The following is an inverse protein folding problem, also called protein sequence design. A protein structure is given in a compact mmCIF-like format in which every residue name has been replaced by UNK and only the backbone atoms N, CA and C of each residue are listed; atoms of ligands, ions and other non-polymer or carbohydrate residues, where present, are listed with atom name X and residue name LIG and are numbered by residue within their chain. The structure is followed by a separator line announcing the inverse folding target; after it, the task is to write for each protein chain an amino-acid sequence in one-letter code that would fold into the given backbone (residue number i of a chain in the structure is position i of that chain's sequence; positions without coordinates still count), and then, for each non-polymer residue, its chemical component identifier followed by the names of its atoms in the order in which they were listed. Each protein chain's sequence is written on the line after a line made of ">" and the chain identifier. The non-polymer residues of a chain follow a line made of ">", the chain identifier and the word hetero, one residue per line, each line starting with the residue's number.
data_IF_912092842790
#
_entry.id   IF_912092842790
#
_cell.length_a   1.000
_cell.length_b   1.000
_cell.length_c   1.000
_cell.angle_alpha   90.00
_cell.angle_beta   90.00
_cell.angle_gamma   90.00
#
_symmetry.space_group_name_H-M   'P 1'
#
loop_
_entity.id
_entity.type
_entity.pdbx_description
1 polymer ?
#
# COMPACT_ATOMS: atom_id res chain seq x y z
N UNK A 1 4.24 22.17 2.10
CA UNK A 1 2.66 23.51 2.25
C UNK A 1 1.35 22.15 2.10
N UNK A 2 1.45 21.94 0.77
CA UNK A 2 -0.41 21.66 0.68
C UNK A 2 -0.84 20.91 1.52
N UNK A 3 -0.05 19.61 1.68
CA UNK A 3 0.06 18.81 2.90
C UNK A 3 -0.11 18.93 3.93
N UNK A 4 0.42 20.36 4.72
CA UNK A 4 0.46 20.56 6.01
C UNK A 4 -0.99 21.94 6.17
N UNK A 5 -1.57 21.96 5.14
CA UNK A 5 -2.84 23.12 5.29
C UNK A 5 -3.89 21.88 5.09
N UNK A 6 -4.28 21.88 6.79
CA UNK A 6 -5.85 21.23 7.21
C UNK A 6 -6.71 22.02 6.76
N UNK A 7 -7.08 22.88 5.67
CA UNK A 7 -8.36 23.78 5.39
C UNK A 7 -8.08 22.89 4.10
N UNK A 8 -7.11 22.67 3.46
CA UNK A 8 -7.08 21.81 2.06
C UNK A 8 -7.79 20.05 1.81
N UNK A 9 -6.83 19.75 3.30
CA UNK A 9 -7.15 18.36 3.32
C UNK A 9 -6.92 17.84 4.60
N UNK A 10 -8.33 16.90 5.16
CA UNK A 10 -8.40 16.39 6.15
C UNK A 10 -6.97 15.47 6.48
N UNK A 11 -6.28 14.34 5.29
CA UNK A 11 -5.43 13.96 5.70
C UNK A 11 -4.17 14.08 4.71
N UNK A 12 -2.72 13.32 5.32
CA UNK A 12 -1.63 13.52 4.28
C UNK A 12 -1.67 12.94 2.91
N UNK A 13 -2.64 11.93 2.76
CA UNK A 13 -2.77 10.49 1.62
C UNK A 13 -3.61 11.20 0.45
N UNK A 14 -4.26 12.34 0.94
CA UNK A 14 -5.42 12.66 -0.74
C UNK A 14 -4.48 13.48 -1.68
N UNK A 15 -3.41 14.20 -1.16
CA UNK A 15 -2.91 15.32 -2.25
C UNK A 15 -2.00 14.06 -3.07
N UNK A 16 -0.94 13.23 -2.58
CA UNK A 16 -0.20 12.04 -2.60
C UNK A 16 -0.71 11.09 -3.70
N UNK A 17 -1.96 11.01 -3.53
CA UNK A 17 -2.80 9.98 -4.72
C UNK A 17 -3.45 10.84 -6.17
N UNK A 18 -2.86 12.04 -5.75
CA UNK A 18 -3.84 12.78 -7.27
C UNK A 18 -3.28 12.75 -8.30
N UNK A 19 -3.81 12.50 -9.46
CA UNK A 19 -3.02 12.67 -10.83
C UNK A 19 -2.72 13.68 -11.47
N UNK A 20 -1.83 14.24 -11.76
CA UNK A 20 -1.31 15.70 -12.38
C UNK A 20 -2.45 15.79 -13.93
N UNK A 21 -2.57 16.37 -14.38
CA UNK A 21 -3.28 16.87 -15.79
C UNK A 21 -2.12 17.42 -16.63
N UNK A 22 -1.34 18.43 -16.19
CA UNK A 22 -0.72 18.99 -16.87
C UNK A 22 0.84 18.54 -16.26
N UNK A 23 1.60 19.34 -17.43
CA UNK A 23 3.17 18.78 -16.77
C UNK A 23 3.90 19.33 -15.90
N UNK A 24 4.65 18.77 -15.08
CA UNK A 24 4.94 18.98 -13.87
C UNK A 24 5.96 20.33 -13.66
N UNK A 25 6.43 21.08 -14.88
CA UNK A 25 7.02 22.16 -15.23
C UNK A 25 5.62 23.14 -14.97
N UNK A 26 4.74 23.27 -15.93
CA UNK A 26 3.42 24.19 -15.75
C UNK A 26 3.19 23.88 -14.49
N UNK A 27 2.71 22.91 -13.46
CA UNK A 27 2.13 22.48 -12.66
C UNK A 27 3.02 23.99 -11.55
N UNK A 28 4.13 23.29 -11.40
CA UNK A 28 5.25 24.18 -10.49
C UNK A 28 5.45 25.56 -10.98
N UNK A 29 5.11 26.37 -11.97
CA UNK A 29 5.44 27.53 -12.78
C UNK A 29 4.12 28.02 -12.34
N UNK A 30 2.97 27.72 -11.88
CA UNK A 30 1.63 27.73 -11.69
C UNK A 30 1.64 27.99 -10.30
N UNK A 31 2.30 27.13 -9.40
CA UNK A 31 1.80 26.99 -8.07
C UNK A 31 3.43 27.91 -7.17
N UNK A 32 4.12 28.92 -8.06
CA UNK A 32 4.97 29.78 -7.79
C UNK A 32 4.08 31.20 -7.85
N UNK A 33 2.73 31.25 -8.63
CA UNK A 33 2.30 32.50 -9.01
C UNK A 33 1.32 32.23 -7.66
N UNK A 34 0.72 31.55 -7.07
CA UNK A 34 -0.16 31.34 -6.27
C UNK A 34 0.17 30.66 -5.09
N UNK A 35 0.88 30.74 -4.58
CA UNK A 35 1.34 29.75 -3.45
C UNK A 35 1.54 30.79 -1.72
N UNK A 36 1.14 32.25 -2.33
CA UNK A 36 1.09 33.17 -0.79
C UNK A 36 -0.48 34.13 -1.22
N UNK A 37 -1.85 33.19 -2.04
CA UNK A 37 -2.89 33.85 -2.36
C UNK A 37 -3.52 32.82 -1.39
N UNK A 38 -3.43 32.57 -0.40
CA UNK A 38 -4.40 32.05 0.42
C UNK A 38 -5.26 30.88 -0.16
N UNK A 39 -6.23 30.05 0.19
CA UNK A 39 -6.76 28.68 0.45
C UNK A 39 -7.44 28.26 -0.67
N UNK A 40 -8.29 29.63 -1.03
CA UNK A 40 -9.04 29.50 -2.09
C UNK A 40 -8.90 29.61 -3.66
N UNK A 41 -7.50 30.05 -3.63
CA UNK A 41 -6.06 30.54 -4.69
C UNK A 41 -5.91 28.77 -4.89
N UNK A 42 -5.42 28.20 -3.78
CA UNK A 42 -4.80 27.15 -3.74
C UNK A 42 -5.62 26.13 -4.07
N UNK A 43 -7.09 25.69 -3.59
CA UNK A 43 -8.07 25.01 -4.14
C UNK A 43 -8.67 25.32 -5.74
N UNK A 44 -8.31 26.04 -6.15
CA UNK A 44 -8.80 26.56 -7.49
C UNK A 44 -7.65 25.99 -8.56
N UNK A 45 -6.51 26.28 -7.69
CA UNK A 45 -5.24 25.65 -8.58
C UNK A 45 -5.05 24.16 -8.52
N UNK A 46 -6.07 23.40 -7.14
CA UNK A 46 -5.40 21.85 -7.65
C UNK A 46 -6.40 21.41 -8.68
N UNK A 47 -7.89 22.31 -8.21
CA UNK A 47 -8.72 21.65 -9.31
C UNK A 47 -8.39 21.52 -10.88
N UNK A 48 -7.76 22.47 -11.05
CA UNK A 48 -7.53 23.11 -12.81
C UNK A 48 -5.79 22.37 -12.94
N UNK A 49 -5.29 21.39 -11.83
CA UNK A 49 -3.66 20.82 -12.11
C UNK A 49 -4.04 18.93 -12.23
N UNK A 50 -5.04 18.73 -11.05
CA UNK A 50 -4.70 17.20 -10.27
C UNK A 50 -6.48 16.93 -11.15
N UNK A 51 -6.36 15.72 -11.03
CA UNK A 51 -7.35 14.82 -10.67
C UNK A 51 -7.37 14.73 -9.29
N UNK A 52 -8.13 14.57 -8.50
CA UNK A 52 -7.98 14.61 -6.89
C UNK A 52 -8.81 13.07 -6.78
N UNK A 53 -8.13 12.01 -6.20
CA UNK A 53 -8.90 10.91 -5.94
C UNK A 53 -10.52 10.89 -5.60
N UNK A 54 -11.58 10.57 -5.82
CA UNK A 54 -13.06 10.72 -6.13
C UNK A 54 -13.53 9.65 -4.42
N UNK A 55 -14.40 10.72 -3.99
CA UNK A 55 -14.97 9.38 -3.03
C UNK A 55 -15.52 8.30 -3.39
N UNK A 56 -14.90 7.63 -4.32
CA UNK A 56 -15.43 6.79 -5.54
C UNK A 56 -16.04 5.24 -4.01
N UNK A 57 -15.79 4.73 -3.03
CA UNK A 57 -15.82 4.10 -2.44
C UNK A 57 -16.97 3.55 -1.86
N UNK A 58 -18.12 4.66 -2.68
CA UNK A 58 -19.45 3.69 -1.52
C UNK A 58 -20.64 4.36 -3.00
N UNK A 59 -19.92 4.63 -4.36
CA UNK A 59 -20.72 5.14 -5.61
C UNK A 59 -22.11 4.24 -5.60
N UNK A 60 -23.03 4.39 -4.48
CA UNK A 60 -24.25 3.95 -5.09
C UNK A 60 -24.20 2.56 -3.96
N UNK A 61 -23.39 2.21 -3.28
CA UNK A 61 -24.01 0.87 -2.07
C UNK A 61 -24.78 1.92 -0.67
N UNK A 62 -25.86 1.87 -0.35
CA UNK A 62 -26.49 1.59 0.52
C UNK A 62 -26.67 0.69 1.54
N UNK A 63 -26.45 0.81 2.83
CA UNK A 63 -26.57 -0.12 3.78
C UNK A 63 -27.92 -1.07 3.93
N UNK A 64 -28.62 -1.37 3.29
CA UNK A 64 -29.48 -2.21 3.82
C UNK A 64 -29.73 -3.05 4.86
N UNK A 65 -31.21 -3.77 5.25
CA UNK A 65 -31.42 -4.40 6.29
C UNK A 65 -30.93 -5.98 6.50
N UNK A 66 -29.97 -6.18 5.42
CA UNK A 66 -29.59 -7.19 5.25
C UNK A 66 -28.65 -7.75 6.93
N UNK A 67 -28.60 -9.33 6.70
CA UNK A 67 -27.47 -9.86 7.84
C UNK A 67 -26.41 -9.28 7.55
N UNK A 68 -25.29 -9.61 8.46
CA UNK A 68 -23.71 -9.45 8.47
C UNK A 68 -23.04 -10.16 7.21
N UNK A 69 -23.82 -11.28 7.30
CA UNK A 69 -22.98 -12.42 6.28
C UNK A 69 -23.43 -12.02 4.92
N UNK A 70 -24.41 -11.18 4.77
CA UNK A 70 -25.24 -11.05 3.18
C UNK A 70 -24.09 -9.36 2.91
N UNK A 71 -23.98 -8.60 3.63
CA UNK A 71 -23.59 -7.55 4.09
C UNK A 71 -22.33 -7.80 3.49
N UNK A 72 -21.75 -8.09 4.16
CA UNK A 72 -20.09 -8.69 3.51
C UNK A 72 -19.95 -9.19 2.30
N UNK A 73 -20.70 -9.91 2.24
CA UNK A 73 -20.96 -10.68 0.63
C UNK A 73 -20.77 -9.34 -0.63
N UNK A 74 -21.95 -8.54 -0.33
CA UNK A 74 -22.13 -7.77 -1.24
C UNK A 74 -20.96 -6.90 -0.83
N UNK A 75 -20.43 -6.05 -0.54
CA UNK A 75 -18.89 -5.60 -0.24
C UNK A 75 -17.87 -5.42 -1.34
N UNK A 76 -17.63 -7.16 -1.44
CA UNK A 76 -16.92 -7.45 -2.38
C UNK A 76 -16.70 -6.76 -3.47
N UNK A 77 -18.15 -6.78 -4.46
CA UNK A 77 -18.40 -6.01 -5.79
C UNK A 77 -17.92 -4.37 -5.64
N UNK A 78 -18.12 -3.63 -4.75
CA UNK A 78 -17.85 -2.40 -4.11
C UNK A 78 -16.32 -2.04 -4.00
N UNK A 79 -15.91 -3.28 -3.43
CA UNK A 79 -14.14 -2.91 -3.18
C UNK A 79 -13.54 -3.50 -4.14
N UNK A 80 -14.20 -4.17 -4.87
CA UNK A 80 -13.40 -4.89 -6.24
C UNK A 80 -12.50 -3.83 -7.36
N UNK A 81 -11.40 -3.99 -7.56
CA UNK A 81 -10.99 -3.36 -8.66
C UNK A 81 -10.76 -3.77 -9.48
N UNK A 82 -10.93 -3.72 -11.20
CA UNK A 82 -10.18 -4.28 -12.61
C UNK A 82 -9.03 -4.74 -12.44
N UNK A 83 -7.97 -5.28 -13.35
CA UNK A 83 -6.74 -4.71 -13.73
C UNK A 83 -6.71 -3.59 -13.94
N UNK A 84 -5.83 -2.85 -13.97
CA UNK A 84 -5.08 -1.51 -14.04
C UNK A 84 -4.62 -0.75 -15.36
N UNK A 85 -5.14 -0.30 -15.88
CA UNK A 85 -4.70 0.60 -16.73
C UNK A 85 -3.32 1.59 -16.56
N UNK A 86 -2.33 1.93 -17.61
CA UNK A 86 -1.33 2.08 -17.32
C UNK A 86 -1.93 4.04 -16.93
N UNK A 87 -1.76 4.16 -15.13
CA UNK A 87 -2.27 5.45 -14.94
C UNK A 87 -1.23 6.58 -14.83
N UNK A 88 -1.48 7.77 -14.84
CA UNK A 88 0.13 8.83 -14.39
C UNK A 88 -0.45 9.22 -12.98
N UNK A 89 0.69 9.19 -12.18
CA UNK A 89 0.50 9.14 -11.10
C UNK A 89 1.32 8.67 -9.95
N UNK A 90 1.30 8.23 -8.62
CA UNK A 90 1.40 7.27 -8.27
C UNK A 90 1.42 5.56 -7.68
N UNK A 91 -0.20 5.42 -8.14
CA UNK A 91 -0.50 3.75 -8.53
C UNK A 91 0.07 3.27 -9.44
N UNK A 92 0.97 1.63 -8.63
CA UNK A 92 1.76 0.90 -9.63
C UNK A 92 0.59 0.11 -9.89
N UNK A 93 0.58 -0.32 -11.36
CA UNK A 93 -0.58 -0.92 -12.40
C UNK A 93 -0.43 -2.39 -12.07
N UNK A 94 -1.60 -2.79 -12.18
CA UNK A 94 -1.37 -4.46 -11.46
C UNK A 94 -2.33 -5.67 -12.51
N UNK A 95 -1.84 -6.77 -13.21
CA UNK A 95 -2.56 -6.87 -14.07
C UNK A 95 -2.97 -7.63 -14.14
N UNK A 96 -4.10 -7.90 -12.57
CA UNK A 96 -5.70 -8.36 -12.36
C UNK A 96 -6.15 -8.04 -11.42
N UNK A 97 -7.33 -8.23 -11.28
CA UNK A 97 -8.55 -7.61 -10.25
C UNK A 97 -8.23 -7.79 -9.18
N UNK A 98 -8.24 -7.12 -8.30
CA UNK A 98 -8.35 -7.35 -6.95
C UNK A 98 -9.25 -6.65 -5.92
N UNK A 99 -9.06 -6.66 -4.51
CA UNK A 99 -10.13 -5.63 -3.68
C UNK A 99 -9.09 -4.85 -2.47
N UNK A 100 -9.39 -3.78 -2.51
CA UNK A 100 -9.25 -2.61 -1.77
C UNK A 100 -9.99 -2.93 -0.54
N UNK A 101 -8.60 -2.30 0.79
CA UNK A 101 -9.83 -2.04 2.50
C UNK A 101 -10.35 -0.74 2.10
N UNK A 102 -10.82 -0.01 1.39
CA UNK A 102 -11.70 1.00 1.21
C UNK A 102 -11.63 2.19 1.89
N UNK A 103 -12.47 3.07 1.75
CA UNK A 103 -12.65 4.40 2.12
C UNK A 103 -11.44 5.38 1.50
N UNK A 104 -10.29 6.20 2.51
CA UNK A 104 -8.62 6.56 1.98
C UNK A 104 -8.40 5.56 1.37
N UNK A 105 -7.98 4.22 1.29
CA UNK A 105 -7.01 2.69 1.09
C UNK A 105 -7.59 2.47 -0.44
N UNK A 106 -7.49 3.34 -1.57
CA UNK A 106 -7.61 2.73 -2.26
C UNK A 106 -6.41 2.10 -3.28
N UNK A 107 -5.79 1.44 -2.80
CA UNK A 107 -4.83 0.59 -3.07
C UNK A 107 -4.97 -1.34 -2.65
N UNK A 108 -4.67 -2.16 -3.59
CA UNK A 108 -4.18 -3.29 -2.48
C UNK A 108 -2.96 -3.07 -1.57
N UNK A 109 -3.20 -3.64 -0.15
CA UNK A 109 -2.70 -3.65 0.81
C UNK A 109 -1.60 -5.12 0.96
N UNK A 110 -0.78 -4.87 1.39
CA UNK A 110 -0.30 -6.38 1.36
C UNK A 110 -0.50 -7.36 2.94
N UNK A 111 -0.41 -7.33 3.25
CA UNK A 111 -0.63 -8.17 4.76
C UNK A 111 -2.19 -7.93 5.06
N UNK A 112 -3.03 -7.16 5.08
CA UNK A 112 -4.35 -6.68 4.58
C UNK A 112 -5.11 -7.66 3.70
N UNK A 113 -4.38 -8.06 3.02
CA UNK A 113 -4.85 -8.66 1.78
C UNK A 113 -5.13 -10.50 2.18
N UNK A 114 -4.27 -10.44 2.87
CA UNK A 114 -4.23 -11.79 3.45
C UNK A 114 -5.74 -12.11 4.51
N UNK A 115 -5.95 -11.13 5.60
CA UNK A 115 -7.26 -11.30 6.15
C UNK A 115 -9.00 -11.18 5.31
N UNK A 116 -8.46 -10.48 4.16
CA UNK A 116 -9.28 -10.29 3.14
C UNK A 116 -9.98 -11.63 2.44
N UNK A 117 -8.73 -12.11 1.88
CA UNK A 117 -8.58 -13.80 1.64
C UNK A 117 -9.10 -14.91 2.23
N UNK A 118 -9.03 -14.85 3.69
CA UNK A 118 -10.16 -15.50 4.62
C UNK A 118 -11.27 -15.28 4.43
N UNK A 119 -11.47 -14.17 3.98
CA UNK A 119 -13.16 -13.37 4.14
C UNK A 119 -13.68 -13.81 2.48
N UNK A 120 -13.00 -13.71 1.44
CA UNK A 120 -13.53 -14.50 -0.11
C UNK A 120 -13.23 -15.92 0.13
N UNK A 121 -12.43 -16.62 0.44
CA UNK A 121 -12.76 -18.21 0.71
C UNK A 121 -14.07 -18.41 1.36
N UNK A 122 -14.43 -17.98 2.62
CA UNK A 122 -15.35 -18.64 2.41
C UNK A 122 -17.03 -17.97 1.99
N UNK A 123 -16.38 -17.18 1.01
CA UNK A 123 -17.54 -16.58 -0.02
C UNK A 123 -17.45 -17.78 -1.96
N UNK A 124 -16.12 -18.44 -1.40
CA UNK A 124 -16.22 -19.24 -2.62
C UNK A 124 -15.48 -18.43 -3.69
N UNK A 125 -15.13 -16.84 -3.46
CA UNK A 125 -14.11 -16.10 -4.39
C UNK A 125 -12.68 -16.57 -4.89
N UNK A 126 -12.44 -18.11 -5.00
CA UNK A 126 -11.22 -18.54 -4.99
C UNK A 126 -10.35 -17.81 -6.28
N UNK A 127 -11.08 -17.68 -7.39
CA UNK A 127 -10.24 -16.92 -8.53
C UNK A 127 -9.75 -15.10 -7.92
N UNK A 128 -10.48 -14.37 -7.37
CA UNK A 128 -10.25 -13.49 -7.18
C UNK A 128 -9.35 -13.26 -6.16
N UNK A 129 -9.13 -14.60 -4.94
CA UNK A 129 -8.00 -14.70 -4.02
C UNK A 129 -6.48 -15.00 -4.96
N UNK A 130 -6.31 -15.80 -5.94
CA UNK A 130 -5.58 -16.09 -7.20
C UNK A 130 -5.04 -15.18 -7.50
N UNK A 131 -6.03 -14.24 -8.27
CA UNK A 131 -5.90 -12.49 -8.85
C UNK A 131 -4.78 -12.21 -8.34
N UNK A 132 -5.15 -11.78 -6.97
CA UNK A 132 -4.57 -11.20 -5.63
C UNK A 132 -3.07 -11.22 -5.44
N UNK A 133 -3.21 -12.97 -5.47
CA UNK A 133 -1.53 -13.74 -5.13
C UNK A 133 -0.80 -13.66 -6.19
N UNK A 134 -1.46 -13.59 -8.28
CA UNK A 134 -0.93 -13.19 -9.19
C UNK A 134 -0.02 -12.22 -9.33
N UNK A 135 -0.81 -10.90 -8.10
CA UNK A 135 -0.16 -9.36 -8.40
C UNK A 135 0.49 -9.42 -7.37
N UNK A 136 0.55 -9.74 -6.28
CA UNK A 136 1.75 -9.86 -5.29
C UNK A 136 3.18 -10.70 -5.93
N UNK A 137 3.37 -11.87 -6.80
CA UNK A 137 3.53 -12.12 -7.60
C UNK A 137 4.42 -11.32 -8.72
N UNK A 138 3.45 -10.73 -9.37
CA UNK A 138 3.71 -9.36 -10.55
C UNK A 138 5.02 -8.54 -9.39
N UNK A 139 4.84 -8.24 -8.27
CA UNK A 139 5.07 -7.05 -7.48
C UNK A 139 6.29 -7.50 -7.07
N UNK A 140 6.86 -8.92 -6.59
CA UNK A 140 7.59 -9.72 -6.49
C UNK A 140 8.60 -9.64 -7.20
N UNK A 141 8.30 -10.02 -8.66
CA UNK A 141 9.17 -10.20 -10.02
C UNK A 141 9.75 -8.83 -10.40
N UNK A 142 8.79 -7.55 -10.12
CA UNK A 142 9.45 -6.30 -10.45
C UNK A 142 10.11 -5.71 -9.74
N UNK A 143 10.07 -5.73 -8.35
CA UNK A 143 10.59 -5.03 -7.20
C UNK A 143 11.54 -5.76 -6.48
N UNK A 144 11.79 -7.22 -6.41
CA UNK A 144 11.71 -8.28 -5.33
C UNK A 144 11.53 -8.20 -4.24
N UNK A 145 10.29 -7.79 -3.75
CA UNK A 145 9.60 -7.42 -2.62
C UNK A 145 8.29 -7.17 -2.86
N UNK A 146 7.11 -7.30 -1.97
CA UNK A 146 6.05 -6.90 -1.90
C UNK A 146 6.00 -5.29 -1.19
N UNK A 147 5.88 -4.08 -1.72
CA UNK A 147 5.84 -2.86 -1.18
C UNK A 147 4.23 -3.10 -0.24
N UNK A 148 4.51 -1.83 0.77
CA UNK A 148 3.18 -1.76 1.45
C UNK A 148 1.85 -2.22 0.84
N UNK A 149 1.67 -1.30 -0.28
CA UNK A 149 0.81 -1.14 -1.28
C UNK A 149 1.24 -1.10 -2.50
N UNK A 150 0.47 -0.88 -3.79
CA UNK A 150 0.96 -0.21 -4.79
C UNK A 150 0.93 0.80 -5.40
N UNK A 151 1.68 1.65 -4.57
CA UNK A 151 2.00 3.19 -4.87
C UNK A 151 3.44 2.99 -4.64
N UNK A 152 4.32 3.91 -5.60
CA UNK A 152 4.96 4.57 -5.56
C UNK A 152 6.00 5.06 -4.00
N UNK A 153 5.33 5.32 -3.54
CA UNK A 153 6.34 5.88 -2.21
C UNK A 153 6.17 4.53 -1.31
N UNK A 154 5.22 3.91 -1.48
CA UNK A 154 5.72 2.38 -0.40
C UNK A 154 6.46 1.65 -1.17
N UNK A 155 7.49 2.37 -2.15
CA UNK A 155 8.53 1.21 -2.53
C UNK A 155 10.01 1.26 -1.30
N UNK A 156 9.77 1.98 -0.73
CA UNK A 156 10.90 2.21 0.88
C UNK A 156 10.49 1.07 1.66
N UNK A 157 9.76 0.10 1.68
CA UNK A 157 9.60 -0.59 3.00
C UNK A 157 8.41 -1.62 2.33
N UNK A 158 7.99 -2.74 3.04
CA UNK A 158 7.33 -4.08 3.43
C UNK A 158 6.43 -3.63 4.50
N UNK A 159 5.09 -4.49 4.48
CA UNK A 159 4.53 -4.50 5.63
C UNK A 159 5.17 -6.12 6.08
N UNK A 160 4.73 -6.92 7.11
CA UNK A 160 4.79 -8.09 7.61
C UNK A 160 4.41 -9.35 6.60
N UNK A 161 5.26 -10.46 6.54
CA UNK A 161 5.18 -11.46 5.41
C UNK A 161 4.10 -11.99 5.70
N UNK A 162 3.49 -12.30 4.63
CA UNK A 162 1.99 -13.02 4.24
C UNK A 162 1.07 -13.97 3.34
N UNK A 163 3.09 -14.08 2.25
CA UNK A 163 2.56 -14.04 1.06
C UNK A 163 2.56 -15.88 1.09
N UNK A 164 3.45 -16.47 2.10
CA UNK A 164 3.09 -17.59 2.20
C UNK A 164 1.95 -18.35 2.66
N UNK A 165 0.91 -17.17 3.42
CA UNK A 165 0.03 -17.57 4.15
C UNK A 165 -1.08 -17.27 3.30
N UNK A 166 -0.88 -16.70 2.08
CA UNK A 166 -2.01 -16.06 0.72
C UNK A 166 -1.83 -17.43 0.05
N UNK A 167 -1.08 -18.58 0.11
CA UNK A 167 -0.41 -19.33 -1.06
C UNK A 167 -1.25 -20.57 -0.11
N UNK A 168 -0.73 -20.40 0.82
CA UNK A 168 -1.82 -21.89 1.99
C UNK A 168 -3.29 -21.93 1.60
N UNK A 169 -3.93 -21.12 1.66
CA UNK A 169 -5.15 -20.46 1.37
C UNK A 169 -5.51 -21.12 0.02
N UNK A 170 -5.15 -20.56 -1.06
CA UNK A 170 -5.04 -20.92 -1.96
C UNK A 170 -4.74 -22.33 -2.69
N UNK A 171 -4.05 -22.86 -1.87
CA UNK A 171 -3.68 -24.24 -2.31
C UNK A 171 -4.67 -25.27 -1.32
N UNK A 172 -5.54 -24.67 0.03
CA UNK A 172 -6.55 -25.79 0.28
C UNK A 172 -7.59 -25.71 -0.71
N UNK A 173 -7.81 -24.51 -1.94
CA UNK A 173 -8.80 -25.05 -2.86
C UNK A 173 -8.69 -25.24 -4.05
N UNK A 174 -6.92 -25.38 -4.22
CA UNK A 174 -6.99 -25.89 -5.51
C UNK A 174 -5.48 -26.79 -5.39
N UNK A 175 -5.54 -27.13 -4.09
CA UNK A 175 -4.36 -28.56 -4.02
C UNK A 175 -2.62 -28.07 -3.78
N UNK A 176 -1.93 -29.18 -3.66
CA UNK A 176 -0.72 -28.65 -3.11
C UNK A 176 0.28 -28.39 -4.25
N UNK A 177 -0.17 -28.66 -5.64
CA UNK A 177 0.63 -27.89 -7.05
C UNK A 177 0.88 -26.62 -7.27
N UNK A 178 -0.06 -25.29 -6.47
CA UNK A 178 -0.37 -24.44 -5.98
C UNK A 178 1.64 -23.83 -5.45
N UNK A 179 2.04 -24.67 -4.16
CA UNK A 179 3.14 -24.32 -3.75
C UNK A 179 4.05 -24.39 -5.15
N UNK A 180 4.33 -25.52 -5.77
CA UNK A 180 5.63 -26.17 -6.90
C UNK A 180 5.25 -24.54 -8.01
N UNK A 181 3.95 -23.84 -8.21
CA UNK A 181 4.21 -22.42 -9.08
C UNK A 181 4.15 -21.10 -8.53
N UNK A 182 4.68 -20.84 -6.96
CA UNK A 182 4.02 -19.76 -6.57
C UNK A 182 6.25 -19.60 -5.70
N UNK A 183 6.54 -21.45 -5.73
CA UNK A 183 8.05 -21.59 -4.78
C UNK A 183 9.29 -19.93 -5.42
N UNK A 184 9.46 -19.64 -6.92
CA UNK A 184 10.45 -18.47 -7.26
C UNK A 184 10.15 -17.61 -6.62
N UNK A 185 8.50 -17.31 -6.25
CA UNK A 185 8.34 -15.88 -5.81
C UNK A 185 8.70 -15.97 -3.65
N UNK A 186 8.47 -17.23 -3.45
CA UNK A 186 8.40 -17.16 -2.16
C UNK A 186 9.93 -17.34 -2.02
N UNK A 187 10.85 -17.48 -2.45
CA UNK A 187 12.48 -17.74 -2.53
C UNK A 187 13.14 -16.60 -2.43
N UNK A 188 12.17 -15.52 -3.52
CA UNK A 188 12.84 -14.24 -3.54
C UNK A 188 12.41 -13.01 -2.42
N UNK A 189 10.49 -13.41 -1.55
CA UNK A 189 10.33 -12.70 -0.52
C UNK A 189 11.32 -13.15 0.31
N UNK A 190 11.94 -14.33 0.62
CA UNK A 190 12.52 -14.85 1.76
C UNK A 190 14.05 -14.18 1.34
N UNK A 191 14.64 -14.27 0.56
CA UNK A 191 16.20 -13.51 0.19
C UNK A 191 15.86 -11.53 0.55
N UNK A 192 14.61 -11.32 0.22
CA UNK A 192 14.40 -9.73 0.88
C UNK A 192 14.56 -9.52 2.39
N UNK A 193 13.69 -10.59 2.65
CA UNK A 193 13.76 -10.27 4.30
C UNK A 193 14.75 -10.82 4.65
N UNK A 194 15.80 -11.51 4.56
CA UNK A 194 17.28 -12.13 5.17
C UNK A 194 18.24 -11.11 4.76
N UNK A 195 18.11 -10.39 3.71
CA UNK A 195 19.41 -9.66 3.08
C UNK A 195 19.94 -8.85 3.77
N UNK A 196 21.10 -9.52 4.57
CA UNK A 196 22.56 -8.93 5.07
C UNK A 196 22.40 -10.12 6.13
N UNK A 197 21.41 -10.79 6.39
CA UNK A 197 22.07 -11.95 7.28
C UNK A 197 23.71 -12.31 7.85
N UNK A 198 24.36 -12.86 6.73
CA UNK A 198 25.39 -13.17 6.51
C UNK A 198 26.58 -12.66 7.13
N UNK A 199 26.22 -11.10 7.21
CA UNK A 199 27.15 -10.02 7.41
C UNK A 199 26.75 -9.50 9.25
N UNK A 200 26.19 -10.57 9.86
CA UNK A 200 25.62 -10.07 11.16
C UNK A 200 26.79 -10.55 11.65
N UNK A 201 27.11 -10.27 12.61
CA UNK A 201 28.13 -10.28 13.88
C UNK A 201 27.71 -9.98 15.14
N UNK A 202 28.29 -10.48 16.48
CA UNK A 202 28.27 -10.15 17.78
C UNK A 202 28.49 -8.12 18.23
N UNK A 203 29.28 -8.15 17.04
CA UNK A 203 29.15 -6.29 17.13
C UNK A 203 28.36 -5.59 16.61
N UNK A 204 27.77 -6.47 15.40
CA UNK A 204 27.28 -5.44 14.05
C UNK A 204 25.74 -6.65 13.91
N UNK A 205 25.34 -6.28 15.65
CA UNK A 205 23.82 -7.55 15.49
C UNK A 205 23.10 -7.17 14.57
N UNK A 206 22.94 -6.22 14.00
CA UNK A 206 21.45 -5.55 13.40
C UNK A 206 21.74 -4.84 11.73
N UNK A 207 20.96 -5.28 10.80
CA UNK A 207 21.28 -4.58 9.36
C UNK A 207 20.07 -4.95 8.90
N UNK A 208 19.40 -3.80 8.32
CA UNK A 208 18.17 -3.73 7.77
C UNK A 208 17.07 -4.28 8.54
N UNK A 209 16.58 -5.16 7.54
CA UNK A 209 15.27 -6.08 8.57
C UNK A 209 15.75 -7.22 9.58
N UNK A 210 17.37 -8.08 9.30
CA UNK A 210 17.50 -8.66 10.16
C UNK A 210 18.27 -8.55 11.34
N UNK A 211 18.25 -8.95 12.27
CA UNK A 211 18.49 -8.54 13.98
C UNK A 211 18.78 -9.88 14.35
N UNK A 212 19.79 -10.06 14.69
CA UNK A 212 20.86 -11.28 15.60
C UNK A 212 20.67 -10.96 16.92
N UNK A 213 19.88 -11.90 17.38
CA UNK A 213 19.76 -12.02 19.06
C UNK A 213 20.96 -12.27 20.19
N UNK A 214 20.88 -12.22 21.46
CA UNK A 214 22.09 -12.55 22.12
C UNK A 214 22.23 -13.52 22.14
N UNK A 215 20.91 -14.96 21.97
CA UNK A 215 20.46 -16.43 21.88
C UNK A 215 21.72 -16.77 20.55
N UNK A 216 21.98 -16.02 19.68
CA UNK A 216 22.38 -16.50 17.94
C UNK A 216 21.14 -16.56 17.00
N UNK A 217 19.75 -16.60 17.39
CA UNK A 217 18.51 -16.60 16.98
C UNK A 217 18.89 -15.23 16.25
N UNK A 218 17.93 -15.60 14.66
CA UNK A 218 17.77 -14.28 13.93
C UNK A 218 16.25 -14.26 13.26
N UNK A 219 16.24 -12.69 13.83
CA UNK A 219 14.56 -12.41 13.51
C UNK A 219 14.90 -11.15 12.46
N UNK A 220 13.34 -11.01 12.34
CA UNK A 220 12.87 -10.00 11.14
C UNK A 220 12.43 -9.11 12.64
N UNK A 221 12.99 -7.76 11.80
CA UNK A 221 12.43 -6.27 12.40
C UNK A 221 11.39 -5.57 10.53
N UNK A 222 10.31 -4.63 11.63
CA UNK A 222 10.51 -3.59 10.59
C UNK A 222 11.14 -2.42 10.05
N UNK A 223 11.42 -1.88 8.70
CA UNK A 223 12.47 -1.60 8.47
C UNK A 223 12.27 -0.43 7.08
N UNK A 224 11.96 0.78 6.90
CA UNK A 224 12.26 1.71 6.10
C UNK A 224 13.39 1.85 5.75
N UNK A 225 14.02 2.34 4.15
CA UNK A 225 14.95 2.56 3.22
C UNK A 225 15.05 4.14 3.90
N UNK A 226 13.82 4.96 4.38
CA UNK A 226 13.66 6.35 4.01
C UNK A 226 13.87 7.08 5.44
N UNK A 227 14.63 7.73 6.19
CA UNK A 227 14.55 8.90 6.98
C UNK A 227 13.56 9.77 6.89
N UNK A 228 13.25 10.14 6.17
CA UNK A 228 12.36 10.69 5.61
C UNK A 228 10.75 11.04 5.73
N UNK A 229 9.76 11.91 6.19
CA UNK A 229 8.38 11.76 6.58
C UNK A 229 7.98 11.21 5.36
N UNK A 230 6.77 10.09 6.09
CA UNK A 230 6.40 9.47 5.03
C UNK A 230 5.42 10.42 4.03
N UNK A 231 5.12 10.57 2.72
CA UNK A 231 4.38 11.21 1.53
C UNK A 231 2.68 10.75 2.41
N UNK A 232 2.12 9.59 2.50
CA UNK A 232 1.01 9.61 2.80
C UNK A 232 0.39 10.15 4.51
N UNK A 233 1.73 10.02 5.05
CA UNK A 233 1.55 10.43 6.64
C UNK A 233 2.41 11.65 6.62
N UNK A 234 2.96 12.55 6.04
CA UNK A 234 3.82 13.57 5.97
C UNK A 234 3.27 14.81 7.62
N UNK A 235 1.81 14.86 8.00
CA UNK A 235 1.91 16.40 8.47
C UNK A 235 1.84 15.05 10.03
N UNK A 236 1.63 14.14 10.03
CA UNK A 236 1.92 13.20 11.15
C UNK A 236 2.78 12.75 11.93
N UNK A 237 4.13 12.62 10.75
CA UNK A 237 5.29 12.01 10.91
C UNK A 237 6.14 13.42 11.59
N UNK A 238 5.55 14.54 10.69
CA UNK A 238 6.71 16.00 11.01
C UNK A 238 5.83 16.12 13.02
N UNK A 239 4.52 15.96 13.08
CA UNK A 239 3.82 16.21 14.17
C UNK A 239 4.69 15.32 15.27
N UNK A 240 5.05 14.02 15.14
CA UNK A 240 5.33 12.78 15.94
C UNK A 240 7.14 13.24 16.31
N UNK A 241 7.69 13.73 15.23
CA UNK A 241 8.91 14.12 15.72
C UNK A 241 9.11 15.79 16.15
N UNK A 242 8.13 16.44 16.27
CA UNK A 242 8.05 17.79 16.91
C UNK A 242 7.95 17.19 18.57
N UNK A 243 7.15 16.58 18.72
CA UNK A 243 6.56 16.20 19.93
C UNK A 243 7.54 15.37 21.02
N UNK A 244 8.32 14.84 19.84
CA UNK A 244 9.82 13.62 20.62
C UNK A 244 10.91 14.71 20.73
N UNK A 245 10.98 15.89 20.35
CA UNK A 245 11.79 16.52 20.42
C UNK A 245 11.36 17.87 22.15
N UNK A 246 10.31 17.97 22.11
CA UNK A 246 9.59 18.59 22.88
C UNK A 246 9.76 17.96 24.61
N UNK A 247 10.04 16.46 24.22
CA UNK A 247 9.75 15.75 25.56
C UNK A 247 11.57 14.97 26.07
N UNK A 248 12.36 15.43 25.28
CA UNK A 248 13.99 15.07 25.81
C UNK A 248 14.20 16.76 26.25
#
# INVERSE_FOLDING_TARGET
>A
EIQQNENLFSDSKTFVDAIPENSLDSIKREYEKIKNKGDSAMFKFLRDNFQLPGEETSQGYQTDSSDIATHIKKLWSVLKRPADEKLSGTLIPLPYSYIVPGGRFREIYYWDSYFTMLGLQVDGEVETIQHMIDNFSYLINKFGFIPNGNRTYYLSRSQPPFYSLMIDVLAEEKGNTVYAKYLPELEKEYQFWMEGVKNLSERDSVLNRVVRMPDGSILNRYYDNKNTPRPESYREDIKTAEEAVNHN
#
